data_IF_051168235097
#
_entry.id   IF_051168235097
#
_cell.length_a   1.000
_cell.length_b   1.000
_cell.length_c   1.000
_cell.angle_alpha   90.00
_cell.angle_beta   90.00
_cell.angle_gamma   90.00
#
_symmetry.space_group_name_H-M   'P 1'
#
loop_
_entity.id
_entity.type
_entity.pdbx_description
1 polymer ?
#
# COMPACT_ATOMS: atom_id res chain seq x y z
N UNK A 1 10.79 -23.71 5.36
CA UNK A 1 9.79 -23.13 5.61
C UNK A 1 9.78 -21.55 6.27
N UNK A 2 11.45 -21.02 6.41
CA UNK A 2 11.37 -20.42 6.67
C UNK A 2 11.47 -18.98 5.17
N UNK A 3 11.94 -19.92 4.05
CA UNK A 3 12.16 -19.18 3.25
C UNK A 3 10.86 -18.92 2.71
N UNK A 4 9.48 -19.41 3.48
CA UNK A 4 8.10 -19.01 2.83
C UNK A 4 7.61 -17.96 3.48
N UNK A 5 8.36 -17.17 4.57
CA UNK A 5 8.06 -15.99 5.58
C UNK A 5 8.24 -14.77 4.60
N UNK A 6 9.47 -15.10 3.73
CA UNK A 6 9.42 -13.69 3.09
C UNK A 6 8.39 -13.74 1.67
N UNK A 7 8.36 -14.47 1.14
CA UNK A 7 7.33 -14.41 0.13
C UNK A 7 5.65 -14.34 0.89
N UNK A 8 5.82 -14.49 2.14
CA UNK A 8 4.66 -14.64 2.82
C UNK A 8 4.29 -12.89 2.73
N UNK A 9 5.57 -12.23 3.38
CA UNK A 9 5.36 -10.81 3.44
C UNK A 9 4.90 -10.06 2.29
N UNK A 10 5.66 -10.46 1.21
CA UNK A 10 5.77 -9.79 0.03
C UNK A 10 4.13 -9.97 -0.43
N UNK A 11 3.43 -11.30 -0.48
CA UNK A 11 2.18 -11.51 -0.72
C UNK A 11 1.52 -10.63 -0.15
N UNK A 12 1.68 -10.79 1.00
CA UNK A 12 0.81 -9.35 2.18
C UNK A 12 0.81 -7.91 1.50
N UNK A 13 2.46 -7.50 1.32
CA UNK A 13 2.55 -6.56 0.85
C UNK A 13 1.51 -6.12 -0.17
N UNK A 14 1.47 -7.23 -0.97
CA UNK A 14 1.15 -7.07 -2.21
C UNK A 14 -1.13 -7.02 -2.16
N UNK A 15 -1.56 -7.68 -1.10
CA UNK A 15 -2.87 -7.53 -1.12
C UNK A 15 -2.95 -6.13 -0.86
N UNK A 16 -2.16 -5.89 0.40
CA UNK A 16 -2.13 -4.66 1.21
C UNK A 16 -2.40 -3.45 0.34
N UNK A 17 -1.48 -3.51 -0.68
CA UNK A 17 -1.32 -2.39 -1.37
C UNK A 17 -2.15 -2.29 -2.40
N UNK A 18 -2.99 -3.12 -3.09
CA UNK A 18 -4.12 -3.62 -3.32
C UNK A 18 -5.44 -3.26 -3.07
N UNK A 19 -5.40 -3.01 -1.89
CA UNK A 19 -6.33 -2.34 -1.03
C UNK A 19 -6.71 -1.40 -0.81
N UNK A 20 -5.45 -0.98 -0.82
CA UNK A 20 -4.96 0.81 -0.34
C UNK A 20 -4.99 1.49 -1.82
N UNK A 21 -4.85 0.82 -2.81
CA UNK A 21 -5.20 1.96 -4.05
C UNK A 21 -6.58 1.57 -3.95
N UNK A 22 -7.90 0.97 -3.53
CA UNK A 22 -9.22 1.03 -4.11
C UNK A 22 -9.36 2.04 -3.05
N UNK A 23 -9.19 2.05 -1.85
CA UNK A 23 -9.65 2.92 -0.53
C UNK A 23 -8.85 4.56 -1.48
N UNK A 24 -7.56 4.29 -1.81
CA UNK A 24 -7.56 5.65 -2.55
C UNK A 24 -8.19 6.46 -3.76
N UNK A 25 -8.59 5.31 -4.46
CA UNK A 25 -9.17 5.59 -5.50
C UNK A 25 -10.93 6.32 -5.40
N UNK A 26 -11.74 5.70 -4.00
CA UNK A 26 -12.54 6.32 -3.22
C UNK A 26 -12.89 7.77 -2.55
N UNK A 27 -11.35 8.28 -1.99
CA UNK A 27 -10.85 9.39 -1.78
C UNK A 27 -11.64 9.56 -0.40
N UNK A 28 -12.10 8.39 0.27
CA UNK A 28 -12.83 8.01 1.33
C UNK A 28 -11.63 8.89 2.80
N UNK A 29 -10.25 8.48 2.44
CA UNK A 29 -9.24 8.48 3.51
C UNK A 29 -7.83 9.15 2.66
N UNK A 30 -7.15 9.63 3.80
CA UNK A 30 -5.96 10.54 3.44
C UNK A 30 -4.81 9.00 3.30
N UNK A 31 -3.92 9.77 2.79
CA UNK A 31 -3.00 8.45 2.26
C UNK A 31 -2.25 7.84 3.84
N UNK A 32 -2.20 8.60 4.64
CA UNK A 32 -1.45 8.49 5.92
C UNK A 32 -3.11 7.31 6.69
N UNK A 33 -3.95 7.59 6.33
CA UNK A 33 -5.09 6.81 7.18
C UNK A 33 -5.05 5.07 6.01
N UNK A 34 -4.87 5.34 4.84
CA UNK A 34 -4.58 4.13 3.94
C UNK A 34 -3.92 3.20 4.27
N UNK A 35 -2.75 4.11 4.68
CA UNK A 35 -1.17 3.16 5.22
C UNK A 35 -1.61 2.49 6.69
N UNK A 36 -2.71 2.93 7.55
CA UNK A 36 -1.98 2.50 8.67
C UNK A 36 -3.78 1.34 8.30
N UNK A 37 -4.61 1.78 7.94
CA UNK A 37 -6.04 0.97 7.82
C UNK A 37 -5.85 -0.20 6.97
N UNK A 38 -4.44 -0.21 6.17
CA UNK A 38 -4.41 -1.73 5.07
C UNK A 38 -2.75 -2.38 6.04
N UNK A 39 -2.77 -1.60 7.22
CA UNK A 39 -1.55 -2.83 8.15
C UNK A 39 0.21 -2.37 7.91
N UNK A 40 0.28 -1.05 7.44
CA UNK A 40 1.33 -0.63 7.25
C UNK A 40 1.93 0.24 8.57
N UNK A 41 3.28 0.10 9.11
CA UNK A 41 3.30 1.30 10.04
C UNK A 41 4.01 2.05 10.24
N UNK A 42 4.07 2.85 9.05
CA UNK A 42 4.56 3.84 8.82
C UNK A 42 3.62 4.58 7.31
N UNK A 43 3.39 5.56 7.29
CA UNK A 43 3.44 6.11 5.76
C UNK A 43 4.35 6.56 5.05
N UNK A 44 5.48 6.67 5.30
CA UNK A 44 7.00 7.02 4.13
C UNK A 44 6.67 5.40 3.90
N UNK A 45 6.89 4.21 4.47
CA UNK A 45 7.21 2.95 3.93
C UNK A 45 6.46 2.20 2.91
N UNK A 46 5.03 3.19 3.54
CA UNK A 46 3.68 2.56 2.32
C UNK A 46 3.63 3.00 1.50
N UNK A 47 4.49 4.50 0.97
CA UNK A 47 4.31 5.82 0.22
C UNK A 47 5.72 4.84 -1.02
N UNK A 48 6.70 4.11 -0.58
CA UNK A 48 7.97 3.45 -1.23
C UNK A 48 7.28 2.41 -1.85
N UNK A 49 6.79 1.73 -1.53
CA UNK A 49 6.17 -0.16 -1.59
C UNK A 49 4.87 0.44 -2.77
N UNK A 50 4.18 1.09 -2.72
CA UNK A 50 3.02 1.51 -3.06
C UNK A 50 3.77 1.80 -4.31
N UNK A 51 4.69 3.11 -4.49
CA UNK A 51 5.38 3.35 -5.86
C UNK A 51 6.11 2.22 -6.83
N UNK A 52 6.98 1.57 -5.70
CA UNK A 52 7.33 0.57 -6.31
C UNK A 52 6.45 -0.88 -7.26
N UNK A 53 5.13 -1.12 -6.41
CA UNK A 53 4.35 -1.74 -7.39
C UNK A 53 3.17 -1.33 -8.21
N UNK A 54 3.39 -0.04 -8.31
CA UNK A 54 2.64 0.74 -8.96
C UNK A 54 2.87 1.95 -9.93
N UNK A 55 4.24 2.03 -10.13
CA UNK A 55 5.18 3.66 -10.57
C UNK A 55 4.48 4.86 -10.33
N UNK A 56 3.73 4.79 -9.11
CA UNK A 56 3.05 6.58 -9.05
C UNK A 56 2.75 6.55 -7.64
N UNK A 57 2.57 7.26 -7.08
CA UNK A 57 2.58 7.93 -5.64
C UNK A 57 1.35 7.76 -4.90
N UNK A 58 0.82 7.41 -3.83
CA UNK A 58 -0.59 7.04 -3.38
C UNK A 58 -1.30 8.14 -3.49
N UNK A 59 -0.46 8.89 -3.38
CA UNK A 59 -1.51 10.59 -3.44
C UNK A 59 -1.50 10.95 -4.74
N UNK A 60 -1.22 10.48 -5.82
CA UNK A 60 -1.57 10.70 -6.97
C UNK A 60 -2.50 9.59 -7.49
N UNK A 61 -3.11 8.67 -6.66
CA UNK A 61 -4.18 8.28 -6.90
C UNK A 61 -5.43 8.99 -7.16
N UNK A 62 -6.11 8.83 -7.89
CA UNK A 62 -7.68 9.75 -8.20
C UNK A 62 -7.52 11.02 -8.58
N UNK A 63 -6.06 11.65 -8.82
CA UNK A 63 -6.17 12.77 -8.92
C UNK A 63 -5.78 13.00 -10.82
N UNK A 64 -5.40 11.60 -11.16
CA UNK A 64 -5.26 11.96 -12.98
C UNK A 64 -6.62 11.66 -13.09
#
# INVERSE_FOLDING_TARGET
WVKQNPKGRQAKSKARLAKAKRLLETRSMSVSEVAYDVGFSAPSYFTKCFKEEYGILPGEVGNS
#
